data_IF_021967886569
#
_entry.id   IF_021967886569
#
_cell.length_a   1.000
_cell.length_b   1.000
_cell.length_c   1.000
_cell.angle_alpha   90.00
_cell.angle_beta   90.00
_cell.angle_gamma   90.00
#
_symmetry.space_group_name_H-M   'P 1'
#
loop_
_entity.id
_entity.type
_entity.pdbx_description
1 polymer ?
#
# COMPACT_ATOMS: atom_id res chain seq x y z
N UNK A 1 -9.06 -8.40 38.28
CA UNK A 1 -8.38 -7.58 37.75
C UNK A 1 -9.11 -6.71 37.02
N UNK A 2 -8.76 -5.26 36.66
CA UNK A 2 -9.72 -4.35 35.68
C UNK A 2 -8.83 -4.89 34.60
N UNK A 3 -10.03 -4.82 33.13
CA UNK A 3 -8.97 -5.25 32.26
C UNK A 3 -8.26 -4.03 31.36
N UNK A 4 -7.22 -3.84 30.86
CA UNK A 4 -6.69 -2.42 30.18
C UNK A 4 -7.56 -1.53 28.95
N UNK A 5 -7.79 -0.47 29.25
CA UNK A 5 -8.79 0.18 28.57
C UNK A 5 -8.08 1.60 28.41
N UNK A 6 -8.13 1.47 26.63
CA UNK A 6 -6.91 2.19 26.07
C UNK A 6 -8.33 3.58 25.51
N UNK A 7 -8.27 4.61 25.98
CA UNK A 7 -9.33 6.19 25.76
C UNK A 7 -9.44 5.95 24.36
N UNK A 8 -8.22 5.90 23.22
CA UNK A 8 -8.09 6.37 22.23
C UNK A 8 -8.41 5.53 21.33
N UNK A 9 -8.91 3.87 21.60
CA UNK A 9 -9.17 2.69 20.92
C UNK A 9 -10.25 3.16 19.21
N UNK A 10 -10.98 4.21 19.37
CA UNK A 10 -11.69 4.39 18.30
C UNK A 10 -10.54 5.47 17.23
N UNK A 11 -10.08 5.53 17.90
CA UNK A 11 -9.17 6.89 16.70
C UNK A 11 -7.60 5.79 16.38
N UNK A 12 -7.47 4.75 16.63
CA UNK A 12 -6.87 3.86 16.43
C UNK A 12 -7.11 2.97 15.38
N UNK A 13 -8.52 2.81 15.74
CA UNK A 13 -9.17 2.39 14.67
C UNK A 13 -9.63 2.61 13.33
N UNK A 14 -10.01 4.12 13.55
CA UNK A 14 -10.13 5.04 12.42
C UNK A 14 -9.29 5.02 11.57
N UNK A 15 -7.85 5.29 12.31
CA UNK A 15 -6.70 5.52 11.49
C UNK A 15 -6.40 4.11 10.90
N UNK A 16 -6.58 3.17 11.10
CA UNK A 16 -6.29 1.64 10.42
C UNK A 16 -7.20 1.47 9.45
N UNK A 17 -8.57 1.96 9.53
CA UNK A 17 -9.53 2.17 8.35
C UNK A 17 -8.75 3.29 6.92
N UNK A 18 -8.33 4.52 7.73
CA UNK A 18 -7.74 5.47 6.78
C UNK A 18 -6.73 4.07 5.81
N UNK A 19 -5.75 4.10 6.61
CA UNK A 19 -4.33 2.93 6.13
C UNK A 19 -4.64 2.38 5.02
N UNK A 20 -5.75 1.36 5.61
CA UNK A 20 -6.03 0.26 4.69
C UNK A 20 -6.63 0.97 3.17
N UNK A 21 -7.76 2.01 3.73
CA UNK A 21 -8.45 3.10 2.06
C UNK A 21 -7.30 3.43 1.18
N UNK A 22 -6.07 3.86 1.75
CA UNK A 22 -4.88 4.44 1.19
C UNK A 22 -4.35 3.66 0.32
N UNK A 23 -4.35 2.09 1.02
CA UNK A 23 -3.59 0.91 0.39
C UNK A 23 -4.27 0.57 -0.95
N UNK A 24 -5.33 0.16 -0.73
CA UNK A 24 -6.39 -0.02 -1.71
C UNK A 24 -6.92 0.81 -2.85
N UNK A 25 -6.48 2.22 -2.66
CA UNK A 25 -6.65 3.40 -3.72
C UNK A 25 -4.95 3.00 -4.27
N UNK A 26 -3.51 2.95 -3.93
CA UNK A 26 -2.88 2.35 -4.76
C UNK A 26 -2.37 1.20 -5.15
N UNK A 27 -2.82 0.00 -4.33
CA UNK A 27 -3.51 -1.43 -5.64
C UNK A 27 -4.03 -1.17 -7.12
N UNK A 28 -5.19 -0.38 -6.88
CA UNK A 28 -6.02 -0.17 -8.11
C UNK A 28 -5.32 0.66 -8.85
N UNK A 29 -4.36 1.96 -8.66
CA UNK A 29 -3.57 2.42 -9.59
C UNK A 29 -2.53 1.68 -9.73
N UNK A 30 -1.83 0.48 -8.62
CA UNK A 30 -0.73 -0.39 -9.49
C UNK A 30 -1.11 -1.31 -10.25
N UNK A 31 -2.72 -1.80 -10.64
CA UNK A 31 -3.17 -2.77 -11.46
C UNK A 31 -3.81 -2.08 -12.30
N UNK A 32 -3.66 -0.95 -12.40
CA UNK A 32 -3.80 -0.44 -14.00
C UNK A 32 -2.52 0.08 -14.34
N UNK A 33 -1.62 0.03 -13.99
CA UNK A 33 -0.36 0.83 -14.43
C UNK A 33 0.31 -1.12 -14.79
N UNK A 34 0.31 -2.14 -14.63
CA UNK A 34 0.39 -3.12 -15.25
C UNK A 34 -0.73 -3.75 -16.27
N UNK A 35 -1.63 -3.24 -16.15
CA UNK A 35 -2.29 -3.25 -17.68
C UNK A 35 -1.88 -2.79 -18.34
N UNK A 36 -1.58 -1.15 -18.33
CA UNK A 36 -1.05 -0.69 -19.59
C UNK A 36 0.64 -1.23 -19.95
N UNK A 37 1.44 -1.64 -18.92
CA UNK A 37 2.61 -2.42 -19.36
C UNK A 37 2.52 -3.44 -20.35
N UNK A 38 1.35 -4.25 -19.59
CA UNK A 38 1.11 -5.47 -20.70
C UNK A 38 0.45 -5.05 -21.97
N UNK A 39 -0.23 -4.30 -21.91
CA UNK A 39 -0.82 -3.68 -23.45
C UNK A 39 0.54 -3.25 -24.49
N UNK A 40 1.16 -2.30 -23.47
CA UNK A 40 2.24 -1.61 -24.08
C UNK A 40 3.32 -3.20 -25.34
N UNK A 41 3.60 -4.13 -23.80
CA UNK A 41 4.49 -5.12 -24.67
C UNK A 41 3.59 -6.01 -25.30
N UNK A 42 2.22 -5.97 -25.39
CA UNK A 42 1.65 -6.36 -27.16
C UNK A 42 1.24 -5.37 -28.49
N UNK A 43 1.90 -4.34 -28.21
CA UNK A 43 2.13 -3.37 -29.52
C UNK A 43 3.13 -3.57 -29.45
N UNK A 44 4.07 -3.43 -28.74
CA UNK A 44 5.83 -3.93 -29.42
C UNK A 44 5.74 -5.09 -29.91
N UNK A 45 4.98 -6.03 -29.63
CA UNK A 45 5.25 -7.31 -29.94
C UNK A 45 4.64 -7.35 -31.18
N UNK A 46 3.47 -7.18 -31.65
CA UNK A 46 2.88 -6.83 -32.74
C UNK A 46 3.98 -6.06 -33.83
N UNK A 47 4.26 -4.56 -33.34
CA UNK A 47 5.06 -3.86 -34.00
C UNK A 47 6.37 -4.43 -34.33
N UNK A 48 7.32 -5.29 -33.52
CA UNK A 48 8.09 -6.34 -33.96
C UNK A 48 7.70 -6.95 -35.12
N UNK A 49 6.55 -7.73 -35.07
CA UNK A 49 5.85 -9.05 -36.05
C UNK A 49 5.98 -8.43 -37.79
N UNK A 50 5.36 -7.06 -37.33
CA UNK A 50 5.29 -6.43 -38.84
C UNK A 50 6.72 -6.64 -39.82
N UNK A 51 7.76 -6.54 -39.28
CA UNK A 51 9.04 -6.59 -39.42
C UNK A 51 9.65 -7.30 -39.98
N UNK A 52 9.06 -8.72 -39.83
CA UNK A 52 9.60 -9.73 -40.06
C UNK A 52 8.45 -10.76 -41.64
N UNK A 53 7.61 -9.68 -41.70
CA UNK A 53 7.07 -10.30 -43.18
C UNK A 53 7.87 -9.85 -44.50
N UNK A 54 8.32 -10.74 -44.81
CA UNK A 54 8.72 -10.39 -46.24
C UNK A 54 8.30 -10.19 -47.54
N UNK A 55 7.37 -9.44 -47.75
CA UNK A 55 6.43 -9.77 -48.82
C UNK A 55 6.33 -8.33 -49.39
N UNK A 56 7.15 -8.21 -50.47
CA UNK A 56 7.56 -6.72 -51.34
C UNK A 56 6.78 -6.14 -52.25
N UNK A 57 5.16 -6.34 -51.92
CA UNK A 57 4.12 -5.58 -52.95
C UNK A 57 4.19 -4.40 -52.64
N UNK A 58 4.30 -3.07 -53.86
CA UNK A 58 4.30 -1.94 -53.36
C UNK A 58 3.10 -1.48 -52.39
N UNK A 59 1.50 -1.42 -52.75
CA UNK A 59 0.51 -1.73 -52.39
C UNK A 59 0.86 -2.12 -50.81
N UNK A 60 1.20 -3.19 -50.37
CA UNK A 60 1.14 -3.81 -49.15
C UNK A 60 2.07 -3.21 -48.48
N UNK A 61 3.51 -2.44 -48.88
CA UNK A 61 4.72 -1.59 -48.02
C UNK A 61 3.63 -0.56 -47.59
N UNK A 62 2.82 -0.12 -48.49
CA UNK A 62 1.79 1.23 -48.15
C UNK A 62 0.89 0.99 -47.20
N UNK A 63 0.25 -0.05 -46.99
CA UNK A 63 -0.98 -0.57 -46.30
C UNK A 63 0.35 -0.42 -44.68
N UNK A 64 1.35 -1.47 -44.81
CA UNK A 64 2.08 -1.41 -43.30
C UNK A 64 2.52 -0.67 -43.08
N UNK A 65 2.99 0.57 -43.61
CA UNK A 65 3.14 1.92 -43.45
C UNK A 65 2.83 2.89 -42.69
N UNK A 66 1.26 2.82 -43.10
CA UNK A 66 -0.34 3.67 -42.41
C UNK A 66 -0.20 2.77 -41.22
N UNK A 67 -0.18 1.46 -41.17
CA UNK A 67 -0.59 0.71 -39.85
C UNK A 67 0.81 0.63 -38.74
N UNK A 68 1.93 0.85 -39.46
CA UNK A 68 3.12 1.10 -38.00
C UNK A 68 2.97 2.69 -37.80
N UNK A 69 2.26 3.31 -38.66
CA UNK A 69 2.14 5.31 -38.18
C UNK A 69 1.12 4.87 -37.29
N UNK A 70 -0.35 4.42 -37.41
CA UNK A 70 -0.77 4.10 -36.12
C UNK A 70 -0.93 3.64 -35.13
N UNK A 71 -0.05 2.71 -35.01
CA UNK A 71 0.35 1.84 -34.10
C UNK A 71 1.80 2.62 -33.10
N UNK A 72 2.57 3.18 -33.60
CA UNK A 72 3.71 4.58 -33.31
C UNK A 72 2.49 5.26 -32.40
N UNK A 73 1.47 5.84 -32.70
CA UNK A 73 0.59 6.80 -32.85
C UNK A 73 0.12 6.15 -30.85
N UNK A 74 -0.44 4.87 -31.10
CA UNK A 74 -1.04 4.09 -29.67
C UNK A 74 -0.10 3.64 -28.84
N UNK A 75 1.23 3.60 -29.06
CA UNK A 75 2.37 3.69 -28.39
C UNK A 75 2.70 5.04 -27.74
N UNK A 76 3.05 5.66 -28.17
CA UNK A 76 3.10 7.17 -28.02
C UNK A 76 1.63 7.40 -26.79
N UNK A 77 0.57 6.93 -27.26
CA UNK A 77 -0.70 7.64 -25.94
C UNK A 77 -0.68 6.48 -24.53
N UNK A 78 -0.33 5.65 -25.26
CA UNK A 78 -0.02 4.77 -24.06
C UNK A 78 1.12 4.74 -23.19
N UNK A 79 2.13 4.94 -23.48
CA UNK A 79 3.70 5.66 -22.90
C UNK A 79 2.87 7.45 -22.05
N UNK A 80 2.43 8.46 -22.86
CA UNK A 80 1.81 9.09 -21.92
C UNK A 80 0.53 8.96 -20.76
N UNK A 81 -0.49 8.00 -20.92
CA UNK A 81 -1.34 7.74 -20.03
C UNK A 81 -0.16 7.01 -18.61
N UNK A 82 0.65 6.25 -19.04
CA UNK A 82 1.43 5.36 -18.08
C UNK A 82 2.55 6.66 -17.40
N UNK A 83 2.94 7.41 -18.02
CA UNK A 83 3.75 8.47 -16.92
C UNK A 83 2.75 9.27 -16.26
N UNK A 84 1.46 9.70 -16.68
CA UNK A 84 0.59 10.00 -15.53
C UNK A 84 0.44 8.84 -14.45
N UNK A 85 -0.01 7.80 -14.76
CA UNK A 85 -0.43 6.80 -13.82
C UNK A 85 0.81 6.65 -12.60
N UNK A 86 1.82 6.42 -13.31
CA UNK A 86 3.01 6.17 -12.66
C UNK A 86 3.18 7.90 -11.61
N UNK A 87 2.77 8.76 -12.09
CA UNK A 87 2.83 10.05 -11.35
C UNK A 87 1.93 9.79 -9.71
N UNK A 88 0.55 9.43 -10.05
CA UNK A 88 -0.47 9.52 -9.56
C UNK A 88 0.11 8.07 -8.49
N UNK A 89 0.60 7.01 -8.43
CA UNK A 89 1.07 5.73 -7.71
C UNK A 89 2.20 6.59 -6.83
N UNK A 90 2.78 7.54 -7.65
CA UNK A 90 3.73 8.32 -6.37
C UNK A 90 3.17 8.90 -5.39
N UNK A 91 2.35 9.55 -5.89
CA UNK A 91 1.34 10.56 -4.98
C UNK A 91 0.63 9.59 -4.11
N UNK A 92 -0.39 8.28 -4.26
CA UNK A 92 -1.04 7.57 -3.61
C UNK A 92 0.28 6.72 -2.77
N UNK A 93 1.23 6.67 -2.98
CA UNK A 93 2.09 5.54 -2.08
C UNK A 93 2.73 6.49 -0.97
N UNK A 94 2.71 7.98 -1.30
CA UNK A 94 3.56 9.14 -0.01
C UNK A 94 2.11 9.13 0.81
N UNK A 95 1.02 9.01 0.19
CA UNK A 95 -0.26 8.99 1.03
C UNK A 95 -0.24 7.37 2.10
N UNK A 96 -0.47 6.32 1.53
CA UNK A 96 -0.18 5.16 2.25
C UNK A 96 1.32 5.84 3.55
N UNK A 97 2.25 6.04 3.02
CA UNK A 97 3.26 6.57 4.13
C UNK A 97 2.76 6.82 4.82
N UNK A 98 1.88 8.32 4.72
CA UNK A 98 1.03 9.28 5.98
C UNK A 98 0.91 8.48 6.90
N UNK A 99 -0.43 7.81 6.30
CA UNK A 99 -1.55 7.14 6.72
C UNK A 99 -0.61 6.14 7.75
N UNK A 100 0.30 5.41 7.46
CA UNK A 100 0.95 4.36 8.17
C UNK A 100 1.71 5.07 9.69
N UNK A 101 2.74 6.48 9.16
CA UNK A 101 3.48 7.03 10.24
C UNK A 101 1.85 7.43 11.44
N UNK A 102 0.76 8.36 10.99
CA UNK A 102 -0.04 8.60 11.94
C UNK A 102 -0.75 6.93 12.65
N UNK A 103 -1.32 6.15 11.89
CA UNK A 103 -1.41 4.73 13.01
C UNK A 103 -0.59 4.25 14.08
N UNK A 104 0.95 4.38 13.26
CA UNK A 104 1.99 3.95 14.40
C UNK A 104 2.40 5.19 15.21
N UNK A 105 2.03 6.07 15.38
CA UNK A 105 2.35 6.99 16.23
C UNK A 105 0.72 6.52 17.78
N UNK A 106 -0.37 6.52 17.33
CA UNK A 106 -1.19 6.29 18.02
C UNK A 106 -0.90 4.82 18.38
N UNK A 107 -0.54 3.86 17.89
CA UNK A 107 -0.29 2.14 18.47
C UNK A 107 0.89 2.07 19.45
N UNK A 108 2.49 2.79 19.19
CA UNK A 108 3.07 3.29 20.04
C UNK A 108 2.47 4.10 21.27
N UNK A 109 1.61 4.83 21.37
CA UNK A 109 0.84 5.43 22.22
C UNK A 109 -0.02 4.64 23.37
N UNK A 110 -0.57 3.72 22.67
CA UNK A 110 -1.35 2.48 23.13
C UNK A 110 -0.35 1.20 24.15
N UNK A 111 0.87 1.01 23.32
CA UNK A 111 2.02 0.53 23.53
C UNK A 111 2.44 0.91 25.47
N UNK A 112 2.98 2.06 25.09
CA UNK A 112 3.83 2.69 26.42
C UNK A 112 2.28 2.31 27.33
N UNK A 113 1.00 2.96 27.32
CA UNK A 113 0.06 3.04 27.95
C UNK A 113 0.02 1.50 28.70
N UNK A 114 -0.49 0.57 28.05
CA UNK A 114 -0.22 -0.92 28.26
C UNK A 114 0.65 -1.10 29.22
N UNK A 115 2.00 -1.04 29.02
CA UNK A 115 3.48 -0.89 29.76
C UNK A 115 3.43 -0.57 31.29
N UNK A 116 2.59 0.97 31.37
CA UNK A 116 2.49 1.19 32.37
C UNK A 116 1.60 0.57 33.18
N UNK A 117 0.32 0.32 32.61
CA UNK A 117 -0.68 -0.35 33.27
C UNK A 117 -0.20 -1.69 33.87
N UNK A 118 0.62 -2.61 33.00
CA UNK A 118 1.05 -3.82 33.66
C UNK A 118 2.31 -3.67 34.64
N UNK A 119 2.94 -2.39 34.18
CA UNK A 119 3.91 -2.24 36.05
C UNK A 119 3.34 -1.94 37.02
N UNK A 120 2.21 -1.63 36.98
CA UNK A 120 1.29 -1.18 37.87
C UNK A 120 0.36 -1.77 38.81
N UNK A 121 0.15 -2.76 37.86
CA UNK A 121 -0.53 -4.46 38.46
C UNK A 121 0.35 -5.04 38.94
N UNK A 122 1.59 -5.23 38.44
CA UNK A 122 2.59 -6.01 39.00
C UNK A 122 3.22 -5.21 40.25
N UNK A 123 3.44 -4.29 40.51
CA UNK A 123 3.72 -3.77 42.03
C UNK A 123 2.19 -3.68 42.68
N UNK A 124 1.52 -3.58 42.33
CA UNK A 124 -0.06 -3.98 43.51
C UNK A 124 0.16 -5.07 43.60
N UNK A 125 0.09 -6.31 43.04
CA UNK A 125 0.28 -7.96 43.17
C UNK A 125 1.38 -7.58 44.19
N UNK A 126 2.44 -6.88 43.72
CA UNK A 126 3.85 -7.76 44.69
C UNK A 126 3.57 -7.05 46.46
N UNK A 127 2.94 -5.47 46.25
CA UNK A 127 2.23 -5.01 47.85
C UNK A 127 1.45 -6.16 48.54
N UNK A 128 0.71 -6.45 47.93
CA UNK A 128 -0.28 -7.67 48.56
C UNK A 128 0.33 -8.59 48.82
N UNK A 129 1.25 -9.37 48.32
CA UNK A 129 1.80 -10.35 48.44
C UNK A 129 2.72 -10.17 50.01
N UNK A 130 3.80 -8.90 49.95
CA UNK A 130 4.18 -8.57 51.07
C UNK A 130 3.36 -8.12 52.23
N UNK A 131 2.06 -7.82 51.89
CA UNK A 131 1.47 -7.89 53.20
C UNK A 131 0.54 -9.34 53.69
N UNK A 132 0.76 -9.80 52.68
CA UNK A 132 0.24 -11.03 53.36
C UNK A 132 1.31 -12.16 54.26
N UNK A 133 2.20 -11.78 53.75
CA UNK A 133 3.38 -12.57 54.06
C UNK A 133 4.08 -11.98 55.82
N UNK A 134 3.81 -10.59 55.86
CA UNK A 134 3.45 -10.28 57.03
C UNK A 134 2.64 -10.31 57.90
N UNK A 135 1.21 -10.64 57.81
CA UNK A 135 0.25 -10.84 58.36
C UNK A 135 0.52 -12.54 58.91
N UNK A 136 1.22 -13.34 57.98
CA UNK A 136 1.26 -14.54 58.64
C UNK A 136 2.22 -15.02 59.57
N UNK A 137 3.06 -14.05 59.43
CA UNK A 137 4.09 -14.32 60.70
C UNK A 137 4.51 -13.39 61.33
N UNK A 138 2.96 -12.98 61.88
CA UNK A 138 2.21 -12.09 63.45
C UNK A 138 1.03 -12.81 63.55
N UNK A 139 0.80 -14.01 63.59
CA UNK A 139 -0.40 -14.70 63.51
C UNK A 139 0.15 -15.77 64.35
#
# INVERSE_FOLDING_TARGET
MQAFHFSLEKVLDHRKTIEQEAKRAYAQKQQLLIQQEQHLNTLTQEKAQLFDVNEMTIGRMQVQQRYLLALNATIDEVQNKMFHVKQELAESLSVVVEAQQERKIVEKLREKQFAEYTYGQQLEEQKQLDEFGNRAIFS
#
